data_IF_361774142197
#
_entry.id   IF_361774142197
#
_cell.length_a   1.000
_cell.length_b   1.000
_cell.length_c   1.000
_cell.angle_alpha   90.00
_cell.angle_beta   90.00
_cell.angle_gamma   90.00
#
_symmetry.space_group_name_H-M   'P 1'
#
loop_
_entity.id
_entity.type
_entity.pdbx_description
1 polymer ?
#
# COMPACT_ATOMS: atom_id res chain seq x y z
N UNK A 1 -19.14 -5.48 -48.17
CA UNK A 1 -18.33 -6.34 -48.46
C UNK A 1 -17.91 -6.95 -47.75
N UNK A 2 -17.95 -8.06 -46.29
CA UNK A 2 -18.58 -9.23 -46.42
C UNK A 2 -19.53 -9.32 -45.60
N UNK A 3 -20.92 -9.90 -45.95
CA UNK A 3 -21.68 -11.13 -44.87
C UNK A 3 -21.07 -12.09 -44.65
N UNK A 4 -21.03 -12.79 -43.81
CA UNK A 4 -21.87 -14.48 -43.94
C UNK A 4 -22.14 -14.91 -41.79
N UNK A 5 -23.29 -15.47 -42.31
CA UNK A 5 -23.71 -15.71 -40.79
C UNK A 5 -23.33 -17.64 -40.42
N UNK A 6 -23.25 -17.55 -38.97
CA UNK A 6 -22.94 -18.85 -38.75
C UNK A 6 -24.06 -18.83 -37.29
N UNK A 7 -25.40 -19.37 -37.32
CA UNK A 7 -26.57 -19.56 -36.09
C UNK A 7 -25.70 -20.89 -35.74
N UNK A 8 -25.55 -20.70 -34.30
CA UNK A 8 -25.68 -22.41 -33.62
C UNK A 8 -26.85 -22.47 -32.27
N UNK A 9 -28.33 -22.16 -32.32
CA UNK A 9 -29.24 -22.17 -31.61
C UNK A 9 -28.40 -23.38 -30.37
N UNK A 10 -28.56 -22.94 -29.35
CA UNK A 10 -28.63 -23.26 -28.32
C UNK A 10 -29.50 -23.03 -27.21
N UNK A 11 -30.56 -23.53 -27.15
CA UNK A 11 -31.50 -23.57 -25.93
C UNK A 11 -30.83 -22.90 -24.92
N UNK A 12 -31.07 -21.65 -24.39
CA UNK A 12 -30.80 -21.20 -23.02
C UNK A 12 -32.27 -20.97 -22.33
N UNK A 13 -32.49 -22.07 -21.60
CA UNK A 13 -33.48 -21.87 -20.73
C UNK A 13 -33.87 -20.57 -20.17
N UNK A 14 -34.83 -19.71 -20.78
CA UNK A 14 -34.82 -18.65 -19.66
C UNK A 14 -35.24 -18.75 -18.32
N UNK A 15 -33.91 -18.47 -17.57
CA UNK A 15 -34.46 -18.47 -15.92
C UNK A 15 -34.80 -17.05 -15.69
N UNK A 16 -35.95 -16.73 -14.71
CA UNK A 16 -37.01 -15.62 -14.75
C UNK A 16 -36.41 -14.59 -13.51
N UNK A 17 -35.12 -14.57 -13.72
CA UNK A 17 -34.36 -13.61 -12.79
C UNK A 17 -34.63 -12.21 -13.94
N UNK A 18 -35.60 -11.08 -13.78
CA UNK A 18 -34.87 -9.42 -14.22
C UNK A 18 -33.99 -9.19 -13.29
N UNK A 19 -32.67 -9.24 -14.05
CA UNK A 19 -31.91 -8.28 -13.68
C UNK A 19 -32.11 -7.14 -13.50
N UNK A 20 -32.85 -6.34 -12.35
CA UNK A 20 -32.79 -4.85 -12.36
C UNK A 20 -31.64 -4.62 -12.07
N UNK A 21 -30.69 -4.17 -13.17
CA UNK A 21 -29.47 -2.95 -13.07
C UNK A 21 -29.77 -1.58 -12.33
N UNK A 22 -30.14 -1.82 -11.05
CA UNK A 22 -30.19 -0.17 -10.49
C UNK A 22 -29.32 0.47 -11.07
N UNK A 23 -29.00 1.38 -10.95
CA UNK A 23 -27.70 1.98 -11.34
C UNK A 23 -27.58 3.22 -10.24
N UNK A 24 -27.02 1.94 -9.13
CA UNK A 24 -25.88 2.36 -7.78
C UNK A 24 -25.23 4.04 -8.33
N UNK A 25 -25.89 5.31 -8.49
CA UNK A 25 -24.87 6.38 -8.57
C UNK A 25 -24.47 6.80 -7.38
N UNK A 26 -22.97 6.23 -6.91
CA UNK A 26 -22.19 5.68 -5.92
C UNK A 26 -21.79 8.08 -6.45
N UNK A 27 -22.31 8.82 -5.83
CA UNK A 27 -21.55 9.71 -5.67
C UNK A 27 -20.32 10.33 -4.73
N UNK A 28 -19.19 9.45 -5.09
CA UNK A 28 -17.78 10.08 -3.90
C UNK A 28 -17.65 11.17 -4.71
N UNK A 29 -17.73 12.25 -4.21
CA UNK A 29 -16.93 13.15 -4.62
C UNK A 29 -15.44 13.32 -4.76
N UNK A 30 -14.75 12.95 -5.93
CA UNK A 30 -13.54 13.05 -6.30
C UNK A 30 -12.79 14.62 -6.36
N UNK A 31 -12.09 15.15 -5.69
CA UNK A 31 -11.33 16.52 -5.87
C UNK A 31 -10.32 16.76 -6.81
N UNK A 32 -10.55 15.82 -8.01
CA UNK A 32 -9.27 15.49 -8.81
C UNK A 32 -10.07 15.89 -10.04
N UNK A 33 -9.18 16.80 -10.74
CA UNK A 33 -9.59 17.40 -12.49
C UNK A 33 -9.35 16.46 -13.10
N UNK A 34 -10.97 16.15 -14.04
CA UNK A 34 -10.96 15.10 -15.04
C UNK A 34 -9.71 14.39 -15.73
N UNK A 35 -9.94 13.04 -14.92
CA UNK A 35 -9.19 12.04 -15.40
C UNK A 35 -9.54 12.16 -17.36
N UNK A 36 -9.14 11.91 -17.99
CA UNK A 36 -9.35 11.65 -19.04
C UNK A 36 -9.91 9.89 -19.10
N UNK A 37 -11.73 10.17 -19.53
CA UNK A 37 -11.97 8.60 -19.33
C UNK A 37 -10.99 7.39 -20.37
N UNK A 38 -10.69 7.05 -19.85
CA UNK A 38 -9.89 5.38 -20.36
C UNK A 38 -10.99 4.62 -21.01
N UNK A 39 -11.44 4.97 -22.23
CA UNK A 39 -12.42 4.45 -22.50
C UNK A 39 -11.86 2.82 -22.93
N UNK A 40 -10.81 2.16 -21.76
CA UNK A 40 -10.66 0.92 -22.18
C UNK A 40 -10.92 -0.10 -20.97
N UNK A 41 -11.43 -1.35 -21.28
CA UNK A 41 -11.24 -2.38 -20.23
C UNK A 41 -9.90 -2.24 -19.52
N UNK A 42 -10.03 -2.67 -18.47
CA UNK A 42 -8.83 -3.07 -17.48
C UNK A 42 -9.29 -4.49 -17.80
N UNK A 43 -7.77 -5.07 -17.92
CA UNK A 43 -7.43 -6.33 -17.51
C UNK A 43 -7.33 -7.13 -15.83
N UNK A 44 -7.77 -8.16 -15.58
CA UNK A 44 -7.19 -8.68 -14.32
C UNK A 44 -5.75 -8.29 -13.46
N UNK A 45 -4.80 -8.34 -14.58
CA UNK A 45 -3.60 -8.43 -13.66
C UNK A 45 -3.43 -6.86 -13.58
N UNK A 46 -4.29 -6.10 -14.48
CA UNK A 46 -3.62 -4.45 -14.44
C UNK A 46 -4.43 -3.78 -12.84
N UNK A 47 -5.48 -4.53 -12.26
CA UNK A 47 -5.91 -4.40 -11.24
C UNK A 47 -5.07 -5.11 -9.64
N UNK A 48 -5.33 -4.32 -8.63
CA UNK A 48 -5.00 -5.04 -7.86
C UNK A 48 -6.08 -6.16 -7.23
N UNK A 49 -6.89 -5.99 -7.24
CA UNK A 49 -7.71 -7.01 -7.11
C UNK A 49 -9.67 -6.59 -7.72
N UNK A 50 -9.99 -7.94 -8.13
CA UNK A 50 -11.44 -8.08 -8.59
C UNK A 50 -12.63 -8.06 -7.66
N UNK A 51 -13.93 -7.83 -7.82
CA UNK A 51 -14.70 -7.89 -7.38
C UNK A 51 -15.07 -9.81 -6.38
N UNK A 52 -14.46 -10.37 -7.46
CA UNK A 52 -14.57 -11.88 -7.27
C UNK A 52 -13.30 -12.37 -6.57
N UNK A 53 -12.35 -11.73 -6.30
CA UNK A 53 -11.13 -11.83 -5.39
C UNK A 53 -11.72 -11.80 -3.83
N UNK A 54 -13.09 -11.11 -3.41
CA UNK A 54 -13.18 -10.48 -1.89
C UNK A 54 -14.51 -12.00 -1.98
N UNK A 55 -14.39 -12.09 -0.83
CA UNK A 55 -15.72 -13.84 -0.47
C UNK A 55 -16.53 -13.14 0.29
N UNK A 56 -16.41 -11.99 1.40
CA UNK A 56 -17.18 -11.38 1.87
C UNK A 56 -17.49 -9.61 1.59
N UNK A 57 -18.03 -9.56 0.84
CA UNK A 57 -17.93 -8.21 0.04
C UNK A 57 -18.63 -7.32 1.28
N UNK A 58 -19.65 -7.37 2.29
CA UNK A 58 -20.21 -6.89 3.26
C UNK A 58 -19.05 -6.06 4.11
N UNK A 59 -18.57 -7.46 5.28
CA UNK A 59 -17.36 -7.20 5.82
C UNK A 59 -16.12 -6.13 5.26
N UNK A 60 -15.87 -6.63 4.25
CA UNK A 60 -14.57 -5.75 3.49
C UNK A 60 -14.81 -4.33 3.35
N UNK A 61 -16.13 -3.92 3.01
CA UNK A 61 -16.53 -2.49 3.24
C UNK A 61 -17.00 -2.16 4.42
N UNK A 62 -17.73 -2.84 4.97
CA UNK A 62 -18.11 -2.20 6.63
C UNK A 62 -16.75 -2.02 7.36
N UNK A 63 -15.07 -2.60 6.88
CA UNK A 63 -13.93 -2.83 7.47
C UNK A 63 -13.34 -1.42 6.38
N UNK A 64 -13.49 -1.25 5.40
CA UNK A 64 -13.13 -0.16 4.71
C UNK A 64 -13.86 1.38 5.35
N UNK A 65 -14.95 1.46 5.44
CA UNK A 65 -16.08 2.47 6.21
C UNK A 65 -14.98 2.78 7.27
N UNK A 66 -14.65 2.41 7.87
CA UNK A 66 -14.65 2.47 9.30
C UNK A 66 -12.77 2.83 9.28
N UNK A 67 -11.88 1.81 8.30
CA UNK A 67 -10.32 2.50 8.23
C UNK A 67 -10.45 4.06 7.92
N UNK A 68 -11.37 3.74 6.54
CA UNK A 68 -11.26 5.25 5.96
C UNK A 68 -12.16 6.44 6.89
N UNK A 69 -12.84 6.58 8.27
CA UNK A 69 -12.32 7.47 9.11
C UNK A 69 -11.45 7.49 10.25
N UNK A 70 -10.88 6.87 10.27
CA UNK A 70 -9.37 6.93 11.08
C UNK A 70 -7.79 6.97 10.33
N UNK A 71 -8.18 7.11 8.93
CA UNK A 71 -6.83 6.73 8.17
C UNK A 71 -6.76 7.79 7.33
N UNK A 72 -8.28 8.62 7.05
CA UNK A 72 -8.30 9.45 5.94
C UNK A 72 -7.61 10.48 5.13
N UNK A 73 -6.30 10.88 6.21
CA UNK A 73 -5.06 11.77 5.91
C UNK A 73 -4.18 10.67 5.22
N UNK A 74 -4.20 9.59 5.74
CA UNK A 74 -3.35 8.71 5.22
C UNK A 74 -3.28 8.22 3.89
N UNK A 75 -4.85 7.99 3.74
CA UNK A 75 -5.30 7.43 2.48
C UNK A 75 -4.83 8.49 1.58
N UNK A 76 -5.37 9.54 1.61
CA UNK A 76 -5.17 10.63 0.54
C UNK A 76 -3.85 11.14 -0.01
N UNK A 77 -3.14 10.92 0.95
CA UNK A 77 -1.98 11.10 0.81
C UNK A 77 -0.94 9.64 0.00
N UNK A 78 -1.57 8.51 0.12
CA UNK A 78 -1.27 7.22 -0.65
C UNK A 78 -2.12 7.07 -2.24
N UNK A 79 -3.40 7.77 -2.26
CA UNK A 79 -3.98 7.70 -3.17
C UNK A 79 -3.44 8.83 -4.34
N UNK A 80 -3.12 9.86 -3.60
CA UNK A 80 -2.72 11.01 -4.52
C UNK A 80 -1.73 10.55 -5.98
N UNK A 81 -0.51 9.82 -4.78
CA UNK A 81 0.19 8.82 -6.12
C UNK A 81 -0.66 8.45 -7.97
N UNK A 82 -1.91 7.49 -7.51
CA UNK A 82 -2.50 7.15 -8.26
C UNK A 82 -3.57 8.01 -8.76
N UNK A 83 -4.12 9.36 -8.11
CA UNK A 83 -5.08 10.01 -9.33
C UNK A 83 -4.11 11.17 -9.54
N UNK A 84 -2.61 10.84 -9.50
CA UNK A 84 -1.82 12.12 -10.30
C UNK A 84 -0.70 11.40 -10.96
N UNK A 85 -0.66 10.70 -12.04
CA UNK A 85 0.01 9.85 -12.96
C UNK A 85 1.37 10.62 -13.39
N UNK A 86 0.98 11.99 -13.19
CA UNK A 86 2.46 12.77 -13.57
C UNK A 86 3.21 13.40 -12.61
N UNK A 87 3.06 13.12 -10.89
CA UNK A 87 3.71 13.63 -9.89
C UNK A 87 5.11 12.70 -9.83
N UNK A 88 6.16 13.69 -9.77
CA UNK A 88 7.71 13.94 -9.85
C UNK A 88 8.07 12.60 -9.05
N UNK A 89 8.63 11.42 -9.39
CA UNK A 89 9.39 10.37 -8.32
C UNK A 89 9.51 10.61 -7.21
N UNK A 90 10.60 11.64 -6.91
CA UNK A 90 10.84 12.10 -5.50
C UNK A 90 9.23 12.37 -4.85
N UNK A 91 8.41 13.31 -5.07
CA UNK A 91 7.18 13.74 -4.57
C UNK A 91 6.52 11.78 -4.02
N UNK A 92 5.94 11.48 -5.05
CA UNK A 92 5.93 9.95 -4.67
C UNK A 92 6.60 9.03 -3.80
N UNK A 93 7.40 9.13 -3.86
CA UNK A 93 8.50 8.37 -2.48
C UNK A 93 8.55 9.11 -1.49
N UNK A 94 8.32 10.53 -0.76
CA UNK A 94 8.23 11.23 0.11
C UNK A 94 6.72 11.28 0.75
N UNK A 95 5.85 11.07 -0.23
CA UNK A 95 4.10 10.72 0.19
C UNK A 95 4.09 9.41 0.65
N UNK A 96 4.90 8.55 -0.22
CA UNK A 96 4.70 6.88 0.59
C UNK A 96 5.35 7.16 1.86
N UNK A 97 6.34 7.63 2.46
CA UNK A 97 7.08 7.56 3.50
C UNK A 97 6.51 7.93 4.46
N UNK A 98 5.84 9.12 4.39
CA UNK A 98 4.55 10.05 5.05
C UNK A 98 3.75 9.17 5.29
N UNK A 99 3.02 8.45 4.30
CA UNK A 99 1.93 7.43 4.66
C UNK A 99 2.56 6.56 5.84
N UNK A 100 3.88 5.81 5.77
CA UNK A 100 4.38 5.11 6.31
C UNK A 100 4.21 5.51 8.08
N UNK A 101 4.94 7.13 8.02
CA UNK A 101 4.80 7.76 9.19
C UNK A 101 3.72 7.55 10.26
N UNK A 102 2.56 8.16 9.02
CA UNK A 102 1.15 8.29 9.29
C UNK A 102 0.52 6.67 9.62
N UNK A 103 0.77 5.81 8.66
CA UNK A 103 0.28 4.65 9.80
C UNK A 103 0.76 4.02 10.59
N UNK A 104 2.14 3.81 10.63
CA UNK A 104 2.69 3.53 11.70
C UNK A 104 2.10 3.53 13.35
N UNK A 105 2.02 5.20 13.42
CA UNK A 105 1.36 6.17 14.56
C UNK A 105 0.22 5.47 14.65
N UNK A 106 -1.12 5.22 13.63
CA UNK A 106 -2.68 5.33 13.91
C UNK A 106 -2.94 3.53 14.22
N UNK A 107 -1.82 2.90 13.48
CA UNK A 107 -2.20 1.20 13.42
C UNK A 107 -0.83 0.57 14.46
N UNK A 108 0.15 0.61 14.29
CA UNK A 108 1.26 0.13 14.98
C UNK A 108 1.03 0.60 16.56
N UNK A 109 1.36 1.87 16.64
CA UNK A 109 1.50 2.82 18.60
C UNK A 109 0.77 2.40 18.95
N UNK A 110 -0.58 2.50 18.86
CA UNK A 110 -2.00 2.42 18.96
C UNK A 110 -2.40 0.54 19.32
N UNK A 111 -2.25 0.12 18.38
CA UNK A 111 -2.20 -1.29 18.88
C UNK A 111 -1.17 -2.00 20.25
N UNK A 112 -0.21 -1.80 19.86
CA UNK A 112 1.00 -1.64 21.33
C UNK A 112 0.39 -1.19 22.72
N UNK A 113 -0.04 0.60 22.06
CA UNK A 113 -0.54 0.57 23.72
C UNK A 113 -1.92 -0.20 24.35
N UNK A 114 -2.84 -0.36 23.46
CA UNK A 114 -3.57 -1.46 24.10
C UNK A 114 -3.25 -2.41 24.30
N UNK A 115 -2.35 -3.15 23.73
CA UNK A 115 -2.08 -4.64 24.30
C UNK A 115 -0.89 -4.55 25.54
N UNK A 116 -0.49 -3.42 25.78
CA UNK A 116 -0.28 -2.98 27.37
C UNK A 116 -1.65 -2.64 28.21
N UNK A 117 -2.03 -2.17 27.47
CA UNK A 117 -3.19 -1.67 28.61
C UNK A 117 -4.09 -2.74 29.14
N UNK A 118 -3.81 -3.69 28.38
CA UNK A 118 -4.41 -5.61 28.81
C UNK A 118 -3.59 -6.07 29.56
N UNK A 119 -2.60 -5.71 29.63
CA UNK A 119 -2.00 -6.95 30.31
C UNK A 119 -1.50 -6.22 32.00
N UNK A 120 -2.37 -4.74 32.01
CA UNK A 120 -1.93 -3.87 33.11
C UNK A 120 -3.07 -3.82 34.28
N UNK A 121 -3.93 -4.58 33.99
CA UNK A 121 -5.21 -4.90 34.65
C UNK A 121 -5.17 -6.05 35.56
N UNK A 122 -4.40 -6.14 36.29
CA UNK A 122 -4.09 -6.47 37.69
C UNK A 122 -2.92 -5.45 38.08
N UNK A 123 -3.29 -5.21 39.20
CA UNK A 123 -2.53 -4.38 40.29
C UNK A 123 -2.84 -2.67 39.87
N UNK A 124 -3.82 -2.31 40.91
CA UNK A 124 -3.67 -1.73 41.67
C UNK A 124 -3.02 -0.25 41.91
N UNK A 125 -4.17 0.85 42.33
CA UNK A 125 -3.96 2.43 42.63
C UNK A 125 -2.85 3.14 42.62
N UNK A 126 -2.74 4.04 41.90
CA UNK A 126 -1.76 5.07 42.19
C UNK A 126 -2.32 6.55 41.16
N UNK A 127 -3.50 7.14 42.01
CA UNK A 127 -3.70 8.24 41.73
C UNK A 127 -3.63 9.74 41.08
N UNK A 128 -1.55 9.54 41.17
CA UNK A 128 -0.94 11.14 41.23
C UNK A 128 -0.18 10.73 40.42
N UNK A 129 0.33 9.86 39.41
CA UNK A 129 1.66 10.05 37.94
C UNK A 129 0.70 10.39 36.73
N UNK A 130 -0.32 10.81 36.52
CA UNK A 130 -0.36 11.07 35.50
C UNK A 130 0.36 12.50 34.89
N UNK A 131 1.51 12.25 35.41
CA UNK A 131 2.87 13.15 34.53
C UNK A 131 2.95 12.83 33.19
N UNK A 132 2.48 13.74 32.30
CA UNK A 132 2.67 13.45 31.07
C UNK A 132 4.45 12.90 30.05
N UNK A 133 3.96 11.40 30.29
CA UNK A 133 5.21 10.94 29.50
C UNK A 133 5.15 11.07 28.26
N UNK A 134 5.67 12.30 27.14
CA UNK A 134 5.80 12.46 25.79
C UNK A 134 6.16 11.29 25.14
N UNK A 135 5.41 10.02 24.76
CA UNK A 135 6.77 9.53 24.04
C UNK A 135 7.58 10.29 23.07
N UNK A 136 8.91 9.31 22.96
CA UNK A 136 9.82 9.96 22.22
C UNK A 136 9.14 9.77 20.60
N UNK A 137 9.10 10.30 20.10
CA UNK A 137 8.69 10.61 18.41
C UNK A 137 9.57 9.04 17.96
N UNK A 138 9.32 8.03 17.13
CA UNK A 138 9.98 7.08 16.71
C UNK A 138 10.56 7.34 15.28
N UNK A 139 11.87 7.19 15.36
CA UNK A 139 12.50 7.76 14.13
C UNK A 139 11.91 6.75 12.98
N UNK A 140 11.86 7.63 11.51
CA UNK A 140 11.35 6.73 10.35
C UNK A 140 11.97 5.26 10.43
N UNK A 141 13.36 5.35 10.71
CA UNK A 141 14.01 3.29 10.84
C UNK A 141 13.07 2.85 11.46
N UNK A 142 12.82 2.99 12.99
CA UNK A 142 12.21 2.21 13.72
C UNK A 142 10.87 1.99 13.40
N UNK A 143 9.97 2.94 12.68
CA UNK A 143 8.13 2.71 12.12
C UNK A 143 8.48 1.91 10.87
N UNK A 144 9.52 2.16 10.20
CA UNK A 144 9.86 0.84 8.77
C UNK A 144 10.05 -0.73 9.32
N UNK A 145 11.01 -0.85 10.39
CA UNK A 145 10.94 -1.76 10.92
C UNK A 145 9.68 -2.33 11.56
N UNK A 146 8.95 -1.93 12.28
CA UNK A 146 8.13 -2.15 12.89
C UNK A 146 6.87 -3.24 11.52
N UNK A 147 7.13 -1.94 11.00
CA UNK A 147 6.32 -2.27 9.67
C UNK A 147 6.32 -3.63 8.98
N UNK A 148 7.88 -3.83 8.86
CA UNK A 148 8.52 -4.93 7.93
C UNK A 148 8.05 -6.31 8.79
N UNK A 149 8.12 -6.03 10.06
CA UNK A 149 7.91 -7.37 11.18
C UNK A 149 6.75 -7.69 11.47
N UNK A 150 5.31 -6.97 11.07
CA UNK A 150 3.92 -7.52 10.92
C UNK A 150 3.37 -8.50 9.80
N UNK A 151 3.13 -9.66 10.81
CA UNK A 151 3.16 -10.93 10.49
C UNK A 151 1.91 -10.81 9.25
N UNK A 152 1.08 -10.59 9.58
CA UNK A 152 0.47 -10.34 7.84
C UNK A 152 0.63 -10.51 6.73
N UNK A 153 2.20 -9.27 6.80
CA UNK A 153 2.23 -9.06 5.27
C UNK A 153 4.06 -9.63 5.26
N UNK A 154 4.47 -10.35 6.06
CA UNK A 154 5.56 -11.50 5.63
C UNK A 154 6.10 -12.03 4.96
N UNK A 155 5.28 -13.00 4.39
CA UNK A 155 5.34 -13.49 2.90
C UNK A 155 5.42 -12.83 1.75
N UNK A 156 4.81 -11.73 1.63
CA UNK A 156 5.49 -10.18 0.76
C UNK A 156 6.68 -9.45 1.05
N UNK A 157 6.65 -9.16 2.52
CA UNK A 157 8.16 -8.22 2.04
C UNK A 157 9.17 -9.37 2.37
N UNK A 158 9.19 -10.48 3.06
CA UNK A 158 10.29 -11.67 2.90
C UNK A 158 10.87 -11.83 1.11
N UNK A 159 9.82 -11.84 0.65
CA UNK A 159 10.14 -11.86 -0.39
C UNK A 159 10.64 -10.36 -1.70
N UNK A 160 10.02 -9.38 -1.22
CA UNK A 160 10.46 -8.10 -2.44
C UNK A 160 11.89 -7.77 -1.40
N UNK A 161 12.24 -8.15 0.03
CA UNK A 161 13.36 -7.15 0.64
C UNK A 161 14.13 -8.39 1.40
N UNK A 162 14.95 -8.69 -0.12
CA UNK A 162 16.41 -9.84 0.46
C UNK A 162 16.81 -9.02 1.77
N UNK A 163 17.36 -7.55 1.52
CA UNK A 163 18.39 -7.50 2.60
C UNK A 163 17.40 -6.26 3.25
N UNK A 164 16.93 -6.24 4.09
CA UNK A 164 15.79 -5.46 5.15
C UNK A 164 16.73 -4.54 5.67
N UNK A 165 18.09 -4.52 5.78
CA UNK A 165 18.74 -3.60 6.62
C UNK A 165 19.48 -2.51 5.56
N UNK A 166 20.32 -3.22 4.41
CA UNK A 166 20.63 -2.16 2.90
C UNK A 166 19.06 -1.41 2.96
N UNK A 167 17.79 -2.04 2.70
CA UNK A 167 16.57 -1.01 2.82
C UNK A 167 15.71 -0.11 3.34
N UNK A 168 16.16 -0.38 4.64
CA UNK A 168 15.89 0.52 5.44
C UNK A 168 16.67 1.57 5.62
N UNK A 169 18.30 1.63 5.32
CA UNK A 169 19.10 2.76 5.87
C UNK A 169 19.17 3.46 4.26
N UNK A 170 18.77 2.74 2.82
CA UNK A 170 18.65 3.55 1.62
C UNK A 170 17.40 4.68 2.02
N UNK A 171 16.12 4.05 2.27
CA UNK A 171 14.87 4.86 2.80
C UNK A 171 15.26 5.82 3.43
N UNK A 172 15.69 5.93 4.56
CA UNK A 172 16.24 6.97 5.42
C UNK A 172 16.78 8.33 5.02
N UNK A 173 17.97 7.59 4.15
CA UNK A 173 18.51 8.15 3.79
C UNK A 173 18.16 9.03 2.37
N UNK A 174 17.60 8.24 1.58
CA UNK A 174 16.90 8.59 0.51
C UNK A 174 15.66 10.21 1.06
N UNK A 175 15.07 9.84 1.99
CA UNK A 175 14.14 10.80 2.79
C UNK A 175 15.07 12.22 3.50
N UNK A 176 15.98 11.91 4.15
CA UNK A 176 16.82 12.79 4.75
C UNK A 176 17.42 13.86 3.67
N UNK A 177 18.27 13.51 2.39
CA UNK A 177 18.47 13.76 0.99
C UNK A 177 17.41 14.93 0.76
N UNK A 178 16.05 14.26 0.42
CA UNK A 178 14.84 15.23 -0.31
C UNK A 178 14.21 15.83 0.54
N UNK A 179 14.38 16.00 1.65
CA UNK A 179 13.66 16.61 2.92
C UNK A 179 15.30 17.70 3.19
N UNK A 180 16.28 17.89 3.26
CA UNK A 180 17.50 18.87 4.07
C UNK A 180 18.27 19.20 2.94
N UNK A 181 18.49 18.54 1.61
CA UNK A 181 19.20 18.34 0.54
C UNK A 181 20.87 18.86 0.55
N UNK A 182 21.10 18.43 2.17
CA UNK A 182 22.45 18.02 2.18
C UNK A 182 23.35 17.48 1.23
N UNK A 183 24.25 18.39 0.76
CA UNK A 183 25.46 17.87 -0.20
C UNK A 183 25.97 16.13 0.52
N UNK A 184 26.09 16.24 1.51
CA UNK A 184 27.07 14.77 2.56
C UNK A 184 25.93 13.77 2.40
N UNK A 185 24.10 13.96 2.02
CA UNK A 185 23.67 12.91 2.06
C UNK A 185 23.44 12.48 0.23
N UNK A 186 23.77 13.36 -0.60
CA UNK A 186 23.53 13.24 -2.25
C UNK A 186 23.83 11.64 -3.00
N UNK A 187 25.09 11.43 -2.28
CA UNK A 187 25.74 9.97 -3.09
C UNK A 187 24.90 8.99 -1.92
N UNK A 188 24.36 9.15 -1.07
CA UNK A 188 23.95 7.90 -0.39
C UNK A 188 22.54 7.99 -0.60
N UNK A 189 22.15 8.67 -0.72
CA UNK A 189 20.12 8.95 -1.09
C UNK A 189 20.35 7.85 -2.83
N UNK A 190 18.71 7.28 -3.09
CA UNK A 190 18.76 6.48 -4.21
C UNK A 190 18.26 7.67 -5.25
N UNK A 191 18.78 7.32 -6.38
CA UNK A 191 18.78 8.16 -7.73
C UNK A 191 18.39 7.44 -8.80
N UNK A 192 17.51 8.33 -9.62
CA UNK A 192 16.63 7.38 -10.87
C UNK A 192 15.91 6.03 -10.55
N UNK A 193 17.04 5.27 -11.40
CA UNK A 193 16.26 3.76 -11.98
C UNK A 193 15.84 3.32 -10.18
N UNK A 194 16.67 3.09 -8.94
CA UNK A 194 17.14 2.89 -7.71
C UNK A 194 16.05 3.91 -7.07
N UNK A 195 15.72 4.90 -7.31
CA UNK A 195 14.91 5.53 -6.47
C UNK A 195 12.83 5.14 -6.84
N UNK A 196 13.26 5.06 -8.19
CA UNK A 196 12.28 4.15 -8.66
C UNK A 196 11.66 2.83 -7.77
N UNK A 197 12.66 1.52 -8.03
CA UNK A 197 12.83 1.12 -7.13
C UNK A 197 12.35 0.86 -5.77
N UNK A 198 13.07 1.82 -4.74
CA UNK A 198 12.67 1.94 -3.78
C UNK A 198 11.13 2.08 -3.34
N UNK A 199 10.66 3.30 -4.59
CA UNK A 199 9.27 3.79 -4.34
C UNK A 199 8.41 2.98 -4.71
N UNK A 200 8.39 1.96 -5.63
CA UNK A 200 7.62 0.55 -5.62
C UNK A 200 7.75 0.09 -4.59
N UNK A 201 8.71 -0.29 -3.80
CA UNK A 201 8.72 -1.82 -2.57
C UNK A 201 7.78 -0.70 -1.48
N UNK A 202 8.40 0.60 -1.31
CA UNK A 202 6.97 1.10 -0.47
C UNK A 202 5.78 1.12 -0.75
N UNK A 203 5.57 1.06 -1.73
CA UNK A 203 4.04 1.34 -2.44
C UNK A 203 3.57 -0.42 -2.38
N UNK A 204 4.42 -1.14 -2.67
CA UNK A 204 3.75 -2.76 -2.14
C UNK A 204 3.73 -3.25 -0.62
N UNK A 205 4.68 -2.92 -0.04
CA UNK A 205 4.36 -2.96 1.56
C UNK A 205 3.12 -2.36 2.15
N UNK A 206 2.80 -0.93 1.81
CA UNK A 206 1.52 -0.31 1.96
C UNK A 206 0.68 -1.22 1.61
N UNK A 207 0.64 -1.34 0.20
CA UNK A 207 -0.75 -2.23 -0.17
C UNK A 207 -0.96 -3.27 0.17
N UNK A 208 -0.18 -4.25 1.19
CA UNK A 208 -0.06 -5.32 1.54
C UNK A 208 -0.70 -4.73 2.86
N UNK A 209 -0.56 -4.07 3.68
CA UNK A 209 -0.91 -3.66 5.09
C UNK A 209 -2.07 -3.34 4.89
N UNK A 210 -2.82 -2.23 3.62
CA UNK A 210 -4.39 -1.93 3.56
C UNK A 210 -4.90 -3.37 3.29
N UNK A 211 -4.14 -4.00 2.49
CA UNK A 211 -5.44 -5.34 2.06
C UNK A 211 -5.50 -6.17 3.18
N UNK A 212 -4.37 -6.70 3.86
CA UNK A 212 -4.64 -7.15 5.21
C UNK A 212 -5.24 -6.65 6.57
N UNK A 213 -4.91 -5.55 6.89
CA UNK A 213 -5.57 -4.90 8.18
C UNK A 213 -6.50 -3.71 7.84
N UNK A 214 -6.64 -3.62 6.77
CA UNK A 214 -7.97 -1.93 6.38
C UNK A 214 -9.06 -3.14 5.62
N UNK A 215 -8.74 -3.99 4.52
CA UNK A 215 -10.18 -4.88 4.41
C UNK A 215 -10.37 -6.11 4.79
N UNK A 216 -9.10 -6.82 5.78
CA UNK A 216 -9.14 -8.06 6.30
C UNK A 216 -9.16 -9.11 5.39
N UNK A 217 -8.39 -8.72 4.38
CA UNK A 217 -7.71 -10.25 3.27
C UNK A 217 -6.76 -11.10 4.57
N UNK A 218 -6.38 -12.21 3.62
CA UNK A 218 -5.33 -13.52 4.37
C UNK A 218 -4.29 -13.16 4.00
N UNK A 219 -3.23 -13.28 5.07
CA UNK A 219 -1.72 -12.89 4.36
C UNK A 219 -1.72 -14.00 2.98
N UNK A 220 -2.29 -14.78 2.95
CA UNK A 220 -2.46 -16.12 1.55
C UNK A 220 -2.87 -15.25 0.49
N UNK A 221 -3.94 -14.55 0.86
CA UNK A 221 -4.89 -14.14 -0.36
C UNK A 221 -4.40 -12.80 -0.85
N UNK A 222 -4.07 -11.72 0.29
CA UNK A 222 -2.80 -10.50 0.04
C UNK A 222 -1.83 -11.11 -0.89
N UNK A 223 -1.39 -11.98 -0.94
CA UNK A 223 0.37 -12.67 -0.95
C UNK A 223 -0.22 -13.02 -2.84
N UNK A 224 -1.04 -13.39 -3.13
CA UNK A 224 -1.72 -14.63 -4.37
C UNK A 224 -2.21 -12.97 -5.27
N UNK A 225 -2.90 -11.99 -4.24
CA UNK A 225 -3.41 -11.00 -5.42
C UNK A 225 -2.23 -10.28 -5.82
N UNK A 226 -1.44 -9.90 -5.04
CA UNK A 226 -0.04 -8.93 -5.53
C UNK A 226 0.71 -9.87 -6.16
N UNK A 227 0.68 -11.07 -6.18
CA UNK A 227 2.11 -11.58 -7.27
C UNK A 227 1.22 -12.35 -8.55
N UNK A 228 -0.05 -12.13 -8.66
CA UNK A 228 -0.64 -11.99 -10.13
C UNK A 228 -0.40 -10.66 -10.48
N UNK A 229 -0.61 -9.54 -10.08
CA UNK A 229 0.08 -8.24 -10.20
C UNK A 229 1.08 -8.07 -11.00
N UNK A 230 0.78 -7.43 -12.34
CA UNK A 230 2.11 -7.39 -13.15
C UNK A 230 3.49 -6.10 -13.11
N UNK A 231 2.73 -5.10 -12.17
CA UNK A 231 3.51 -4.18 -11.51
C UNK A 231 4.15 -4.71 -10.45
N UNK A 232 4.06 -5.45 -9.72
CA UNK A 232 4.43 -6.47 -8.70
C UNK A 232 5.09 -7.74 -9.11
N UNK A 233 4.71 -8.48 -10.38
CA UNK A 233 6.25 -9.40 -10.84
C UNK A 233 7.60 -8.27 -11.77
N UNK A 234 7.01 -7.40 -12.35
CA UNK A 234 8.33 -6.52 -12.86
C UNK A 234 9.10 -5.86 -12.11
N UNK A 235 8.68 -5.80 -10.79
CA UNK A 235 9.32 -5.17 -9.36
C UNK A 235 10.02 -6.49 -8.85
N UNK A 236 9.36 -7.52 -8.76
CA UNK A 236 10.28 -8.50 -7.85
C UNK A 236 11.28 -9.25 -8.78
N UNK A 237 11.17 -9.24 -10.78
CA UNK A 237 11.66 -9.68 -11.32
C UNK A 237 13.57 -8.69 -11.03
N UNK A 238 12.98 -7.63 -11.02
CA UNK A 238 14.53 -6.68 -10.78
C UNK A 238 14.73 -6.80 -9.57
N UNK A 239 14.15 -6.89 -8.19
CA UNK A 239 14.94 -7.38 -6.99
C UNK A 239 15.57 -8.43 -6.95
N UNK A 240 15.09 -9.92 -7.93
CA UNK A 240 16.07 -11.13 -8.04
C UNK A 240 17.23 -10.84 -9.17
N UNK A 241 17.40 -9.79 -9.63
CA UNK A 241 17.98 -9.67 -10.60
C UNK A 241 19.31 -8.40 -9.84
N UNK A 242 18.92 -8.64 -8.69
CA UNK A 242 19.84 -7.50 -7.84
C UNK A 242 20.22 -5.90 -8.20
N UNK A 243 18.76 -5.45 -9.19
CA UNK A 243 18.93 -4.18 -10.05
C UNK A 243 18.69 -3.32 -9.17
N UNK A 244 18.18 -3.62 -7.82
CA UNK A 244 17.49 -2.39 -7.05
C UNK A 244 18.50 -2.36 -6.15
N UNK A 245 19.29 -2.87 -5.52
CA UNK A 245 20.03 -2.46 -4.56
C UNK A 245 21.52 -2.10 -4.68
N UNK A 246 22.35 -2.69 -5.39
CA UNK A 246 23.30 -2.16 -5.72
C UNK A 246 23.53 -0.54 -6.65
N UNK A 247 23.75 0.45 -5.95
CA UNK A 247 24.04 1.34 -6.77
C UNK A 247 25.42 1.11 -7.66
N UNK A 248 25.94 1.57 -9.00
CA UNK A 248 26.72 1.63 -9.39
C UNK A 248 28.08 3.39 -9.21
N UNK A 249 28.78 2.86 -8.36
CA UNK A 249 29.68 3.87 -7.65
C UNK A 249 29.62 4.86 -8.81
N UNK A 250 29.75 5.98 -8.98
CA UNK A 250 29.62 6.24 -10.52
C UNK A 250 31.47 7.06 -10.59
N UNK A 251 32.09 5.69 -11.43
CA UNK A 251 33.25 6.34 -11.70
C UNK A 251 33.13 7.96 -12.55
N UNK A 252 33.85 9.23 -11.51
CA UNK A 252 34.10 9.74 -12.50
C UNK A 252 35.36 9.93 -12.86
#
# INVERSE_FOLDING_TARGET
MYSYYGDADVDIEKIPYTIEQLPIKALYKTNYPDIKEQNRLLFQHEMLFSISDIDNLSSTLERWFDSRKELDSTFNLFFSIWYKPDMYLNNKFLNLVQVVESYHRRRIETNEENNSSLQEREESYNCCLIKKNKKKEPYLRERLEALLKFELILDVTNELIQDKDSFLTKVVHTRNYLTHYRESLKEKAAKGKYLYCLTELLSFILQACFLTEELGLTSDKCYQLLNRNLRYQYTLDRVRKKNCFDCPKENL
#
